data_IF_020897344431
#
_entry.id   IF_020897344431
#
_cell.length_a   1.000
_cell.length_b   1.000
_cell.length_c   1.000
_cell.angle_alpha   90.00
_cell.angle_beta   90.00
_cell.angle_gamma   90.00
#
_symmetry.space_group_name_H-M   'P 1'
#
loop_
_entity.id
_entity.type
_entity.pdbx_description
1 polymer ?
#
# COMPACT_ATOMS: atom_id res chain seq x y z
N UNK A 1 -29.08 9.38 -2.08
CA UNK A 1 -27.18 9.47 -1.52
C UNK A 1 -26.62 9.67 -2.94
N UNK A 2 -27.33 10.61 -3.59
CA UNK A 2 -26.45 10.81 -5.34
C UNK A 2 -25.30 11.36 -5.29
N UNK A 3 -24.93 12.39 -3.90
CA UNK A 3 -23.71 13.20 -3.68
C UNK A 3 -22.43 12.77 -2.68
N UNK A 4 -23.13 11.64 -2.56
CA UNK A 4 -21.77 11.27 -1.59
C UNK A 4 -20.36 11.27 -1.68
N UNK A 5 -19.87 11.71 -1.14
CA UNK A 5 -17.95 11.79 -1.62
C UNK A 5 -17.33 11.22 -0.56
N UNK A 6 -17.82 10.73 1.06
CA UNK A 6 -17.21 10.23 1.85
C UNK A 6 -18.05 9.19 2.19
N UNK A 7 -17.32 7.85 2.54
CA UNK A 7 -18.19 6.72 3.34
C UNK A 7 -17.17 6.02 4.06
N UNK A 8 -17.55 6.12 5.69
CA UNK A 8 -16.71 5.48 6.23
C UNK A 8 -17.33 4.35 6.98
N UNK A 9 -17.54 2.57 6.71
CA UNK A 9 -17.88 1.69 7.24
C UNK A 9 -16.71 0.92 7.70
N UNK A 10 -15.67 1.69 8.28
CA UNK A 10 -14.76 0.51 9.30
C UNK A 10 -15.53 0.08 10.36
N UNK A 11 -15.04 -1.12 10.86
CA UNK A 11 -15.63 -1.75 12.01
C UNK A 11 -16.71 -2.47 11.65
N UNK A 12 -17.95 -2.36 10.57
CA UNK A 12 -18.85 -3.33 10.13
C UNK A 12 -18.32 -4.75 10.19
N UNK A 13 -18.88 -5.36 10.75
CA UNK A 13 -18.19 -6.75 11.36
C UNK A 13 -19.36 -7.26 10.25
N UNK A 14 -20.33 -7.09 10.36
CA UNK A 14 -21.52 -7.94 9.67
C UNK A 14 -21.53 -7.85 8.38
N UNK A 15 -20.70 -6.56 7.82
CA UNK A 15 -20.83 -6.10 6.08
C UNK A 15 -19.93 -7.53 5.25
N UNK A 16 -20.50 -8.07 4.81
CA UNK A 16 -20.24 -8.77 3.65
C UNK A 16 -20.39 -8.50 1.38
N UNK A 17 -19.34 -9.62 1.28
CA UNK A 17 -19.91 -9.16 -0.18
C UNK A 17 -20.80 -9.02 -0.69
N UNK A 18 -22.19 -9.60 -0.02
CA UNK A 18 -23.37 -9.67 -0.76
C UNK A 18 -23.65 -8.15 -0.18
N UNK A 19 -23.85 -7.75 0.57
CA UNK A 19 -23.94 -6.10 1.20
C UNK A 19 -23.74 -5.15 0.11
N UNK A 20 -21.97 -5.31 -0.03
CA UNK A 20 -21.62 -4.33 -0.81
C UNK A 20 -22.12 -4.78 -2.65
N UNK A 21 -22.19 -6.14 -2.96
CA UNK A 21 -22.87 -6.12 -4.54
C UNK A 21 -24.15 -5.76 -4.32
N UNK A 22 -25.11 -5.37 -3.56
CA UNK A 22 -26.17 -4.83 -3.57
C UNK A 22 -26.34 -3.76 -4.22
N UNK A 23 -24.91 -2.78 -2.81
CA UNK A 23 -24.70 -1.51 -3.05
C UNK A 23 -23.81 -0.71 -4.09
N UNK A 24 -23.21 -1.90 -4.50
CA UNK A 24 -22.44 -0.77 -5.80
C UNK A 24 -22.95 -2.05 -7.01
N UNK A 25 -23.81 -1.31 -7.50
CA UNK A 25 -24.76 -2.12 -8.72
C UNK A 25 -24.72 -1.29 -9.69
N UNK A 26 -23.93 0.14 -9.70
CA UNK A 26 -24.04 1.48 -10.80
C UNK A 26 -22.82 2.57 -10.28
N UNK A 27 -22.61 2.83 -11.19
CA UNK A 27 -21.65 4.00 -10.95
C UNK A 27 -22.14 5.19 -9.83
N UNK A 28 -21.23 5.19 -8.78
CA UNK A 28 -20.98 6.65 -8.31
C UNK A 28 -19.99 7.12 -8.52
N UNK A 29 -20.40 8.26 -8.93
CA UNK A 29 -19.35 9.65 -9.66
C UNK A 29 -18.56 9.92 -8.70
N UNK A 30 -19.60 10.00 -7.56
CA UNK A 30 -19.09 11.75 -6.69
C UNK A 30 -18.12 10.72 -5.35
N UNK A 31 -17.82 9.32 -5.06
CA UNK A 31 -17.56 8.73 -4.10
C UNK A 31 -16.29 9.15 -4.39
N UNK A 32 -15.12 9.88 -3.44
CA UNK A 32 -13.90 9.91 -3.48
C UNK A 32 -12.98 8.98 -1.99
N UNK A 33 -13.33 9.06 -1.20
CA UNK A 33 -12.63 7.90 0.05
C UNK A 33 -13.87 7.32 0.47
N UNK A 34 -12.88 5.98 0.22
CA UNK A 34 -14.02 4.48 1.08
C UNK A 34 -13.38 3.97 2.34
N UNK A 35 -13.62 3.98 3.50
CA UNK A 35 -12.89 3.19 4.31
C UNK A 35 -13.62 1.78 4.82
N UNK A 36 -13.28 0.36 4.79
CA UNK A 36 -13.77 -0.43 4.87
C UNK A 36 -12.88 -1.42 5.96
N UNK A 37 -12.14 -0.59 6.70
CA UNK A 37 -11.34 -1.01 7.63
C UNK A 37 -11.92 -2.65 8.67
N UNK A 38 -11.19 -2.99 9.33
CA UNK A 38 -11.75 -4.23 10.15
C UNK A 38 -12.87 -4.76 9.57
N UNK A 39 -13.37 -4.93 8.33
CA UNK A 39 -14.26 -5.45 7.63
C UNK A 39 -14.08 -6.76 6.91
N UNK A 40 -14.01 -7.56 8.28
CA UNK A 40 -13.26 -9.41 8.04
C UNK A 40 -14.29 -9.90 7.05
N UNK A 41 -15.49 -9.77 6.88
CA UNK A 41 -16.15 -11.09 5.87
C UNK A 41 -16.04 -10.65 4.66
N UNK A 42 -15.42 -9.24 4.37
CA UNK A 42 -15.64 -8.85 2.48
C UNK A 42 -14.17 -9.64 2.42
N UNK A 43 -14.32 -10.07 0.78
CA UNK A 43 -13.39 -10.74 0.44
C UNK A 43 -12.58 -9.81 -1.35
N UNK A 44 -11.86 -10.42 -2.36
CA UNK A 44 -11.69 -9.70 -3.17
C UNK A 44 -12.71 -9.59 -4.37
N UNK A 45 -13.95 -10.01 -4.11
CA UNK A 45 -15.35 -9.99 -4.48
C UNK A 45 -15.57 -8.41 -4.84
N UNK A 46 -15.89 -8.32 -3.55
CA UNK A 46 -16.19 -6.62 -3.39
C UNK A 46 -15.35 -5.91 -3.71
N UNK A 47 -13.89 -6.36 -3.94
CA UNK A 47 -12.90 -5.06 -4.81
C UNK A 47 -13.50 -5.02 -6.08
N UNK A 48 -13.67 -6.41 -6.92
CA UNK A 48 -13.70 -6.52 -8.12
C UNK A 48 -15.57 -5.12 -8.16
N UNK A 49 -16.34 -5.59 -7.72
CA UNK A 49 -17.38 -4.33 -7.36
C UNK A 49 -16.68 -2.89 -7.01
N UNK A 50 -16.14 -2.80 -6.44
CA UNK A 50 -15.59 -1.55 -6.37
C UNK A 50 -14.68 -0.80 -7.38
N UNK A 51 -13.89 -1.37 -7.69
CA UNK A 51 -13.70 -1.58 -9.25
C UNK A 51 -14.16 -0.95 -10.56
N UNK A 52 -15.22 -1.53 -9.97
CA UNK A 52 -16.18 -1.47 -11.53
C UNK A 52 -17.15 -0.47 -11.32
N UNK A 53 -17.59 -0.25 -10.34
CA UNK A 53 -18.26 0.86 -10.22
C UNK A 53 -18.35 2.72 -9.47
N UNK A 54 -16.88 2.51 -8.65
CA UNK A 54 -16.36 3.63 -8.28
C UNK A 54 -15.37 4.28 -8.65
N UNK A 55 -15.27 4.22 -9.94
CA UNK A 55 -13.77 4.83 -10.56
C UNK A 55 -13.18 5.90 -10.49
N UNK A 56 -13.92 6.76 -9.67
CA UNK A 56 -13.58 7.98 -9.02
C UNK A 56 -12.87 7.91 -7.70
N UNK A 57 -12.67 6.89 -7.32
CA UNK A 57 -12.06 6.97 -5.90
C UNK A 57 -10.70 7.33 -5.64
N UNK A 58 -10.25 8.08 -4.87
CA UNK A 58 -8.94 8.32 -4.57
C UNK A 58 -8.38 7.82 -3.20
N UNK A 59 -9.22 7.53 -2.42
CA UNK A 59 -8.86 6.83 -1.13
C UNK A 59 -9.52 6.22 -0.68
N UNK A 60 -8.80 4.62 -0.20
CA UNK A 60 -9.44 2.95 0.10
C UNK A 60 -8.32 2.24 1.34
N UNK A 61 -9.26 2.67 2.18
CA UNK A 61 -8.89 1.91 3.17
C UNK A 61 -9.48 0.76 3.48
N UNK A 62 -8.82 -0.70 3.74
CA UNK A 62 -8.69 -1.64 4.05
C UNK A 62 -7.74 -2.28 4.97
N UNK A 63 -7.38 -1.59 6.21
CA UNK A 63 -6.80 -2.06 7.00
C UNK A 63 -7.75 -3.25 7.54
N UNK A 64 -6.62 -4.65 7.96
CA UNK A 64 -7.45 -5.65 8.58
C UNK A 64 -8.14 -6.51 8.18
N UNK A 65 -8.67 -6.04 6.47
CA UNK A 65 -9.58 -6.69 5.89
C UNK A 65 -8.72 -8.50 5.19
N UNK A 66 -8.74 -9.15 6.51
CA UNK A 66 -7.36 -10.02 6.31
C UNK A 66 -8.28 -11.60 4.97
N UNK A 67 -9.41 -11.05 4.34
CA UNK A 67 -9.70 -12.06 3.52
C UNK A 67 -9.43 -11.43 1.98
N UNK A 68 -8.73 -10.33 2.04
CA UNK A 68 -8.17 -9.82 0.30
C UNK A 68 -6.59 -10.12 0.13
N UNK A 69 -6.85 -10.91 -0.86
CA UNK A 69 -5.93 -11.31 -1.56
C UNK A 69 -5.12 -10.59 -2.49
N UNK A 70 -3.79 -11.10 -3.36
CA UNK A 70 -3.03 -10.15 -4.51
C UNK A 70 -4.14 -10.26 -5.41
N UNK A 71 -5.25 -10.83 -5.83
CA UNK A 71 -6.43 -10.88 -6.97
C UNK A 71 -7.23 -9.73 -6.60
N UNK A 72 -7.42 -8.94 -5.41
CA UNK A 72 -7.57 -8.16 -5.13
C UNK A 72 -7.26 -6.62 -5.64
N UNK A 73 -5.86 -6.53 -5.31
CA UNK A 73 -5.17 -5.82 -5.65
C UNK A 73 -4.55 -5.67 -7.45
N UNK A 74 -4.81 -6.87 -7.98
CA UNK A 74 -4.91 -6.81 -9.37
C UNK A 74 -6.46 -6.19 -10.02
N UNK A 75 -7.71 -6.42 -9.40
CA UNK A 75 -8.68 -5.68 -9.53
C UNK A 75 -8.85 -4.47 -9.29
N UNK A 76 -7.93 -4.13 -8.33
CA UNK A 76 -7.77 -2.48 -7.65
C UNK A 76 -6.98 -1.92 -9.04
N UNK A 77 -5.79 -2.59 -9.69
CA UNK A 77 -4.96 -1.96 -10.15
C UNK A 77 -5.85 -1.34 -11.71
N UNK A 78 -6.66 -2.21 -12.10
CA UNK A 78 -7.37 -2.03 -13.39
C UNK A 78 -8.75 -0.81 -13.40
N UNK A 79 -9.30 -1.33 -12.02
CA UNK A 79 -10.44 -0.16 -11.99
C UNK A 79 -10.25 0.96 -11.14
N UNK A 80 -9.12 1.29 -10.42
CA UNK A 80 -8.94 2.39 -9.95
C UNK A 80 -8.00 3.10 -10.28
N UNK A 81 -8.09 3.84 -11.65
CA UNK A 81 -6.86 4.45 -11.94
C UNK A 81 -6.79 6.11 -11.20
N UNK A 82 -7.83 6.46 -10.54
CA UNK A 82 -7.42 7.69 -9.75
C UNK A 82 -6.93 8.03 -8.06
N UNK A 83 -6.96 6.70 -7.92
CA UNK A 83 -6.39 6.44 -6.50
C UNK A 83 -5.38 6.71 -6.25
N UNK A 84 -5.48 7.52 -5.19
CA UNK A 84 -4.13 8.37 -4.38
C UNK A 84 -3.37 7.45 -3.07
N UNK A 85 -4.34 7.34 -2.07
CA UNK A 85 -4.15 6.73 -0.78
C UNK A 85 -4.64 5.31 -0.83
N UNK A 86 -3.65 4.66 -0.65
CA UNK A 86 -4.55 3.16 -0.24
C UNK A 86 -3.51 2.59 0.70
N UNK A 87 -4.68 2.39 1.79
CA UNK A 87 -4.14 1.27 3.64
C UNK A 87 -4.45 -0.19 3.14
N UNK A 88 -3.31 -1.02 3.42
CA UNK A 88 -3.71 -2.83 3.28
C UNK A 88 -2.58 -2.77 4.28
N UNK A 89 -2.68 -2.53 5.77
CA UNK A 89 -2.50 -2.97 6.56
C UNK A 89 -2.87 -3.65 7.49
N UNK A 90 -1.97 -5.26 7.51
CA UNK A 90 -2.62 -6.42 8.28
C UNK A 90 -3.23 -6.83 7.24
N UNK A 91 -3.10 -6.71 5.87
CA UNK A 91 -3.56 -7.87 4.99
C UNK A 91 -2.95 -8.92 4.90
N UNK A 92 -2.74 -10.05 5.35
CA UNK A 92 -1.91 -11.22 5.57
C UNK A 92 -1.49 -12.06 4.93
N UNK A 93 -2.61 -11.43 3.73
CA UNK A 93 -2.57 -12.97 2.66
C UNK A 93 -1.71 -12.05 1.16
N UNK A 94 -1.45 -10.74 1.22
CA UNK A 94 -0.88 -10.09 0.55
C UNK A 94 0.55 -10.60 0.20
N UNK A 95 1.24 -10.53 -1.17
CA UNK A 95 2.74 -10.74 -1.05
C UNK A 95 3.30 -9.92 -2.21
N UNK A 96 4.38 -10.35 -2.68
CA UNK A 96 5.46 -9.52 -3.51
C UNK A 96 4.40 -9.32 -4.82
N UNK A 97 3.98 -10.57 -5.35
CA UNK A 97 3.28 -10.42 -6.54
C UNK A 97 2.13 -9.12 -6.69
N UNK A 98 0.76 -9.14 -5.60
CA UNK A 98 0.24 -8.25 -5.35
C UNK A 98 0.56 -6.75 -5.64
N UNK A 99 1.71 -6.38 -4.71
CA UNK A 99 2.31 -5.18 -5.02
C UNK A 99 2.39 -4.93 -6.41
N UNK A 100 3.55 -5.95 -7.33
CA UNK A 100 3.85 -6.13 -8.73
C UNK A 100 2.75 -5.68 -9.17
N UNK A 101 1.36 -5.94 -9.06
CA UNK A 101 0.28 -5.54 -9.86
C UNK A 101 -0.22 -4.14 -9.84
N UNK A 102 -0.01 -3.50 -8.21
CA UNK A 102 -0.40 -2.48 -7.59
C UNK A 102 0.71 -1.51 -8.56
N UNK A 103 2.03 -1.62 -8.80
CA UNK A 103 3.30 -1.26 -9.76
C UNK A 103 3.05 -0.99 -11.18
N UNK A 104 2.24 -2.39 -11.50
CA UNK A 104 2.30 -2.18 -12.95
C UNK A 104 3.37 -3.79 -13.54
N UNK A 105 3.98 -4.03 -13.05
CA UNK A 105 5.26 -4.39 -12.76
C UNK A 105 4.51 -6.44 -13.03
N UNK A 106 3.69 -6.98 -13.37
CA UNK A 106 3.15 -8.03 -13.79
C UNK A 106 2.41 -8.07 -14.86
N UNK A 107 2.31 -9.06 -15.98
CA UNK A 107 1.76 -9.36 -17.27
C UNK A 107 0.17 -8.65 -17.08
N UNK A 108 -0.45 -9.20 -16.18
CA UNK A 108 -1.75 -9.31 -15.67
C UNK A 108 -2.50 -7.83 -15.41
N UNK A 109 -1.15 -6.83 -14.81
CA UNK A 109 -1.54 -5.56 -14.49
C UNK A 109 -1.48 -4.65 -15.39
N UNK A 110 -2.48 -4.11 -16.01
CA UNK A 110 -1.99 -3.42 -16.99
C UNK A 110 -1.42 -1.90 -16.98
N UNK A 111 -1.46 -0.73 -16.23
CA UNK A 111 -0.61 -0.08 -15.46
C UNK A 111 -0.34 0.04 -14.15
N UNK A 112 -0.98 -0.75 -13.50
CA UNK A 112 -0.87 -0.23 -12.22
C UNK A 112 -2.18 1.01 -11.50
N UNK A 113 -1.43 1.14 -10.45
CA UNK A 113 -2.02 2.16 -9.84
C UNK A 113 -0.68 3.36 -9.82
N UNK A 114 -0.94 4.03 -10.84
CA UNK A 114 0.61 4.92 -11.36
C UNK A 114 0.06 6.40 -10.32
N UNK A 115 -0.73 6.70 -10.07
CA UNK A 115 -0.93 8.06 -9.17
C UNK A 115 -1.11 7.98 -7.71
N UNK A 116 -1.05 6.49 -7.44
CA UNK A 116 -0.55 6.50 -6.01
C UNK A 116 0.61 7.27 -5.26
N UNK A 117 0.14 8.33 -4.28
CA UNK A 117 0.88 9.04 -3.16
C UNK A 117 1.18 8.33 -1.92
N UNK A 118 0.38 8.04 -1.46
CA UNK A 118 0.29 7.25 0.11
C UNK A 118 -0.05 5.51 -0.19
N UNK A 119 0.76 4.76 0.72
CA UNK A 119 0.76 3.35 0.22
C UNK A 119 1.14 3.14 1.81
N UNK A 120 0.18 2.50 2.64
CA UNK A 120 0.63 1.88 3.67
C UNK A 120 0.26 0.02 3.45
N UNK A 121 1.66 -0.54 4.39
CA UNK A 121 1.64 -1.65 4.02
C UNK A 121 2.28 -2.56 5.41
N UNK A 122 2.21 -1.74 6.76
CA UNK A 122 2.33 -2.34 8.07
C UNK A 122 1.77 -3.56 8.34
N UNK A 123 2.53 -4.30 8.79
CA UNK A 123 1.86 -5.75 9.17
C UNK A 123 1.70 -6.56 8.24
N UNK A 124 2.06 -6.27 6.63
CA UNK A 124 1.88 -7.46 5.08
C UNK A 124 3.44 -8.02 5.72
N UNK A 125 3.38 -9.52 6.41
CA UNK A 125 4.40 -9.95 6.94
C UNK A 125 4.99 -11.21 5.88
N UNK A 126 4.62 -11.24 4.73
CA UNK A 126 4.86 -11.62 3.54
C UNK A 126 5.40 -11.44 1.60
N UNK A 127 5.45 -9.53 2.58
CA UNK A 127 6.35 -8.77 2.06
C UNK A 127 8.05 -9.07 1.95
N UNK A 128 8.90 -8.88 0.70
CA UNK A 128 10.12 -9.11 0.71
C UNK A 128 10.81 -7.87 -0.41
N UNK A 129 11.88 -8.38 -0.36
CA UNK A 129 12.57 -6.61 -0.98
C UNK A 129 12.42 -6.82 -2.47
N UNK A 130 11.52 -8.01 -3.47
CA UNK A 130 10.98 -7.55 -4.59
C UNK A 130 9.51 -6.86 -4.46
N UNK A 131 9.15 -6.67 -3.54
CA UNK A 131 7.71 -5.49 -3.00
C UNK A 131 8.59 -3.95 -3.25
N UNK A 132 9.94 -3.80 -2.60
CA UNK A 132 10.90 -2.61 -2.82
C UNK A 132 10.66 -1.88 -4.34
N UNK A 133 11.58 -3.17 -4.93
CA UNK A 133 12.03 -3.13 -6.18
C UNK A 133 10.83 -2.94 -7.34
N UNK A 134 9.73 -3.73 -7.10
CA UNK A 134 8.43 -2.81 -7.82
C UNK A 134 8.14 -1.69 -7.15
N UNK A 135 7.73 -1.02 -5.97
CA UNK A 135 7.51 0.26 -6.20
C UNK A 135 8.27 1.25 -6.72
N UNK A 136 9.92 0.87 -6.17
CA UNK A 136 10.47 1.69 -6.96
C UNK A 136 10.48 1.82 -8.34
N UNK A 137 10.12 1.06 -9.07
CA UNK A 137 10.35 0.90 -10.81
C UNK A 137 8.76 1.16 -10.98
N UNK A 138 7.74 1.06 -10.05
CA UNK A 138 6.34 1.15 -10.72
C UNK A 138 5.35 1.92 -10.15
N UNK A 139 5.37 2.86 -9.14
CA UNK A 139 4.96 3.79 -7.96
C UNK A 139 6.53 4.95 -7.84
N UNK A 140 6.23 5.75 -8.96
CA UNK A 140 7.29 6.65 -8.97
C UNK A 140 6.59 7.86 -8.61
N UNK A 141 5.12 8.15 -8.34
CA UNK A 141 4.93 9.44 -8.24
C UNK A 141 4.62 9.21 -6.16
N UNK A 142 4.87 8.22 -5.53
CA UNK A 142 4.69 7.41 -4.36
C UNK A 142 5.62 9.00 -3.33
N UNK A 143 5.01 9.34 -2.21
CA UNK A 143 5.66 10.33 -1.29
C UNK A 143 5.65 9.95 0.39
N UNK A 144 4.44 9.01 0.39
CA UNK A 144 4.43 8.09 1.40
C UNK A 144 4.64 6.30 1.78
N UNK A 145 5.02 6.17 2.18
CA UNK A 145 5.37 4.60 2.18
C UNK A 145 5.55 4.37 3.72
N UNK A 146 4.83 3.47 4.33
CA UNK A 146 4.55 2.91 5.73
C UNK A 146 4.87 1.33 5.17
N UNK A 147 5.87 0.78 6.00
CA UNK A 147 6.75 -0.69 5.85
C UNK A 147 6.57 -1.16 7.69
N UNK A 148 6.17 -0.45 8.36
CA UNK A 148 6.37 -0.77 9.86
C UNK A 148 5.65 -2.28 10.21
N UNK A 149 6.60 -2.80 10.67
CA UNK A 149 6.27 -4.69 11.21
C UNK A 149 6.45 -5.39 9.98
N UNK A 150 7.36 -4.89 9.13
CA UNK A 150 7.59 -5.82 7.79
C UNK A 150 8.89 -6.50 7.78
N UNK A 151 8.78 -7.52 8.13
CA UNK A 151 9.98 -8.49 9.07
C UNK A 151 10.70 -9.09 7.73
N UNK A 152 10.42 -9.24 6.44
CA UNK A 152 10.82 -9.33 5.09
C UNK A 152 11.72 -8.46 4.38
N UNK A 153 11.67 -7.31 4.81
CA UNK A 153 12.06 -5.92 4.12
C UNK A 153 13.80 -6.17 4.85
N UNK A 154 14.61 -5.73 3.99
CA UNK A 154 15.86 -5.67 4.49
C UNK A 154 16.62 -4.51 3.74
N UNK A 155 18.02 -4.49 4.32
CA UNK A 155 19.22 -3.69 3.65
C UNK A 155 18.94 -3.68 2.00
N UNK A 156 18.62 -4.59 1.19
CA UNK A 156 19.01 -4.89 0.22
C UNK A 156 17.63 -3.90 -0.62
N UNK A 157 16.67 -4.13 -0.31
CA UNK A 157 15.31 -3.56 -0.44
C UNK A 157 15.46 -1.92 -0.33
N UNK A 158 16.01 -1.04 0.86
CA UNK A 158 16.67 0.23 0.70
C UNK A 158 17.23 0.86 -0.39
N UNK A 159 18.00 0.15 -0.73
CA UNK A 159 18.96 -0.17 -1.52
C UNK A 159 17.94 0.48 -3.27
N UNK A 160 16.91 0.10 -3.29
CA UNK A 160 16.13 -0.07 -4.22
C UNK A 160 15.12 1.26 -4.00
N UNK A 161 14.72 1.45 -2.51
CA UNK A 161 13.90 2.40 -2.93
C UNK A 161 15.11 3.95 -2.85
N UNK A 162 16.12 4.13 -2.24
CA UNK A 162 17.37 4.85 -2.43
C UNK A 162 17.23 5.73 -4.11
N UNK A 163 16.32 5.59 -4.94
CA UNK A 163 16.30 6.04 -6.01
C UNK A 163 15.20 6.87 -6.39
N UNK A 164 14.17 6.68 -5.45
CA UNK A 164 12.69 7.60 -5.73
C UNK A 164 12.79 8.78 -5.47
N UNK A 165 12.81 9.49 -5.92
CA UNK A 165 13.27 11.24 -6.06
C UNK A 165 12.00 11.83 -5.55
N UNK A 166 10.47 11.32 -5.51
CA UNK A 166 9.20 11.47 -4.77
C UNK A 166 9.03 11.46 -3.79
N UNK A 167 9.57 9.88 -3.04
CA UNK A 167 9.35 9.81 -1.61
C UNK A 167 9.63 11.13 -0.78
N UNK A 168 8.94 10.92 0.54
CA UNK A 168 9.39 12.09 1.30
C UNK A 168 9.33 11.34 2.69
N UNK A 169 8.47 10.08 3.00
CA UNK A 169 8.39 10.20 4.28
C UNK A 169 8.53 8.43 4.14
N UNK A 170 8.74 8.04 4.85
CA UNK A 170 9.43 6.27 5.15
C UNK A 170 9.26 5.63 6.60
N UNK A 171 8.26 4.84 7.04
CA UNK A 171 8.02 4.65 7.67
C UNK A 171 8.92 2.91 7.72
N UNK A 172 9.63 2.51 8.44
CA UNK A 172 10.24 1.08 8.81
C UNK A 172 9.97 0.75 10.17
N UNK A 173 9.49 1.46 11.17
CA UNK A 173 9.55 0.92 12.41
C UNK A 173 9.65 -0.48 12.52
N UNK A 174 10.15 -0.78 13.64
CA UNK A 174 10.17 -2.58 13.90
C UNK A 174 10.34 -3.56 12.70
N UNK A 175 11.07 -3.24 11.48
CA UNK A 175 11.99 -3.79 10.84
C UNK A 175 13.33 -4.58 11.07
N UNK A 176 12.96 -5.59 11.65
CA UNK A 176 14.10 -6.46 12.58
C UNK A 176 15.31 -6.31 11.28
N UNK A 177 15.42 -6.45 10.20
CA UNK A 177 16.31 -6.70 9.38
C UNK A 177 16.99 -5.51 8.64
N UNK A 178 16.99 -4.05 9.29
CA UNK A 178 17.41 -3.03 8.77
C UNK A 178 18.26 -3.02 9.79
N UNK A 179 19.47 -2.60 9.29
CA UNK A 179 20.75 -1.56 9.89
C UNK A 179 21.11 -0.75 9.31
N UNK A 180 22.60 -0.02 9.69
CA UNK A 180 23.03 0.93 9.60
C UNK A 180 23.65 1.00 8.13
N UNK A 181 23.52 -0.60 7.10
CA UNK A 181 23.99 -0.32 5.57
C UNK A 181 23.01 0.24 4.89
N UNK A 182 21.37 -0.70 5.90
CA UNK A 182 20.27 -0.08 4.51
C UNK A 182 20.17 1.33 4.92
N UNK A 183 20.77 2.14 5.85
CA UNK A 183 20.28 3.78 6.05
C UNK A 183 21.45 4.23 5.24
N UNK A 184 22.76 3.60 5.19
CA UNK A 184 23.75 3.93 4.31
C UNK A 184 23.18 3.76 2.59
N UNK A 185 22.48 3.07 2.36
CA UNK A 185 22.37 2.94 1.10
C UNK A 185 20.74 4.11 1.04
N UNK A 186 20.01 4.68 2.11
CA UNK A 186 18.56 5.29 1.15
C UNK A 186 19.95 6.58 1.64
N UNK A 187 20.69 7.00 2.30
CA UNK A 187 22.19 8.51 2.22
C UNK A 187 22.31 8.49 0.81
N UNK A 188 22.79 7.52 0.14
CA UNK A 188 23.68 7.60 -0.80
C UNK A 188 23.18 7.52 -1.79
N UNK A 189 21.56 7.46 -1.66
CA UNK A 189 20.82 7.37 -3.03
C UNK A 189 20.34 9.39 -3.36
N UNK A 190 19.22 9.47 -4.20
CA UNK A 190 18.61 10.57 -5.06
C UNK A 190 17.83 10.85 -4.11
N UNK A 191 17.08 10.27 -2.73
CA UNK A 191 15.92 10.43 -2.07
C UNK A 191 16.37 12.01 -1.03
N UNK A 192 14.55 12.29 -0.62
CA UNK A 192 14.92 13.96 -0.32
C UNK A 192 13.76 13.59 0.51
N UNK A 193 14.23 12.66 2.11
CA UNK A 193 13.61 12.41 2.67
C UNK A 193 13.25 13.58 3.95
N UNK A 194 11.99 13.59 4.35
CA UNK A 194 11.55 14.53 5.59
C UNK A 194 10.89 14.07 6.38
N UNK A 195 10.81 12.82 6.57
CA UNK A 195 10.51 11.78 7.39
C UNK A 195 11.04 10.57 7.60
N UNK A 196 11.30 10.64 8.79
CA UNK A 196 12.42 8.34 8.71
C UNK A 196 11.73 8.23 9.74
N UNK A 197 11.24 6.90 9.85
CA UNK A 197 10.94 6.37 11.36
C UNK A 197 11.64 5.05 11.29
N UNK A 198 12.54 4.57 12.39
CA UNK A 198 13.26 3.46 12.34
C UNK A 198 13.38 3.19 13.59
N UNK A 199 12.51 3.43 14.47
CA UNK A 199 12.08 3.14 16.10
C UNK A 199 12.68 1.71 16.05
N UNK A 200 12.78 1.11 16.65
CA UNK A 200 12.53 -0.49 17.34
C UNK A 200 13.60 -1.03 16.20
N UNK A 201 14.12 -0.83 15.22
CA UNK A 201 14.87 -1.27 14.32
C UNK A 201 16.05 -1.90 15.13
N UNK A 202 16.40 -3.05 15.82
CA UNK A 202 17.17 -3.00 17.05
C UNK A 202 19.01 -3.43 16.23
N UNK A 203 18.97 -3.28 14.81
CA UNK A 203 20.38 -3.23 13.87
C UNK A 203 20.66 -1.86 13.93
N UNK A 204 19.77 -1.05 14.12
CA UNK A 204 20.15 0.64 13.61
C UNK A 204 21.08 1.53 14.97
N UNK A 205 22.14 1.49 14.70
CA UNK A 205 22.83 2.54 15.80
C UNK A 205 23.85 3.39 15.23
N UNK A 206 24.93 3.79 15.74
CA UNK A 206 25.77 5.15 16.00
C UNK A 206 25.98 5.63 15.14
N UNK A 207 26.16 4.61 13.72
CA UNK A 207 26.80 3.97 12.43
C UNK A 207 25.59 5.06 11.50
N UNK A 208 24.30 5.23 11.50
CA UNK A 208 23.22 5.75 10.90
C UNK A 208 23.34 7.22 11.22
N UNK A 209 23.97 7.64 12.16
CA UNK A 209 23.71 8.83 12.98
C UNK A 209 24.99 9.80 11.74
N UNK A 210 26.05 8.91 11.19
CA UNK A 210 26.42 9.98 10.28
C UNK A 210 26.35 9.90 9.11
N UNK A 211 24.88 8.90 8.56
CA UNK A 211 24.33 9.56 7.02
C UNK A 211 23.26 10.22 7.30
N UNK A 212 22.84 11.06 8.12
CA UNK A 212 21.86 11.92 8.12
C UNK A 212 22.06 13.01 8.23
#
# INVERSE_FOLDING_TARGET
MANIESLNLSGCYNLTDNGLGHAFVQEIGSLRALNLSLCKQITDSSLGRIAQYLKGLEVLELGGCSNITNTGLLLIAWGLQRLKSLNLRSCRHLSDVGIGHLAGMTRSAAEGCLGLEQLTLQDCQKLTDLSLKHISRGLTGLRLLNLSFCGGISDAGLLHLSHMGSLRSLNLRSCDNISDTGIMHLAMGSLRLSGLDVSFCDKVGDQSLAYI
#
